data_IF_110525697606
#
_entry.id   IF_110525697606
#
_cell.length_a   1.000
_cell.length_b   1.000
_cell.length_c   1.000
_cell.angle_alpha   90.00
_cell.angle_beta   90.00
_cell.angle_gamma   90.00
#
_symmetry.space_group_name_H-M   'P 1'
#
loop_
_entity.id
_entity.type
_entity.pdbx_description
1 polymer ?
#
# COMPACT_ATOMS: atom_id res chain seq x y z
N UNK A 1 17.48 11.85 -0.13
CA UNK A 1 16.66 10.99 0.26
C UNK A 1 16.99 9.37 1.65
N UNK A 2 16.32 9.58 3.09
CA UNK A 2 17.10 8.63 3.91
C UNK A 2 16.04 7.34 3.89
N UNK A 3 16.24 6.70 4.10
CA UNK A 3 15.43 5.27 4.00
C UNK A 3 14.20 5.20 4.89
N UNK A 4 14.26 6.09 6.05
CA UNK A 4 13.02 6.56 6.59
C UNK A 4 11.73 7.80 6.04
N UNK A 5 12.23 7.95 5.24
CA UNK A 5 11.86 9.27 4.19
C UNK A 5 10.89 8.39 3.13
N UNK A 6 11.50 7.41 2.65
CA UNK A 6 11.19 6.17 1.40
C UNK A 6 10.27 5.68 2.26
N UNK A 7 10.15 5.04 3.42
CA UNK A 7 9.93 4.36 3.85
C UNK A 7 7.54 5.51 4.27
N UNK A 8 8.25 6.46 4.62
CA UNK A 8 7.14 7.49 5.24
C UNK A 8 6.12 7.62 3.76
N UNK A 9 6.66 7.22 2.92
CA UNK A 9 6.17 7.60 1.19
C UNK A 9 4.93 6.30 0.89
N UNK A 10 5.37 5.45 1.49
CA UNK A 10 5.31 4.01 1.26
C UNK A 10 4.14 3.30 2.22
N UNK A 11 4.24 3.89 3.42
CA UNK A 11 3.30 4.54 4.77
C UNK A 11 2.02 5.16 4.79
N UNK A 12 2.19 6.05 4.35
CA UNK A 12 1.02 7.25 3.72
C UNK A 12 0.20 7.24 2.34
N UNK A 13 -0.53 6.77 2.13
CA UNK A 13 -1.39 6.89 0.52
C UNK A 13 -1.30 7.85 -0.33
N UNK A 14 -1.09 8.93 0.85
CA UNK A 14 -1.12 10.59 -0.46
C UNK A 14 0.20 10.47 -0.59
N UNK A 15 1.27 10.60 0.28
CA UNK A 15 2.54 10.81 -0.21
C UNK A 15 3.25 9.62 -1.17
N UNK A 16 2.17 8.20 -1.23
CA UNK A 16 2.65 7.77 -1.98
C UNK A 16 2.01 7.83 -3.55
N UNK A 17 0.77 8.13 -3.67
CA UNK A 17 0.11 9.13 -4.74
C UNK A 17 0.89 10.05 -5.69
N UNK A 18 1.07 11.24 -4.49
CA UNK A 18 2.36 11.98 -4.85
C UNK A 18 3.22 11.63 -5.45
N UNK A 19 4.44 10.42 -4.86
CA UNK A 19 5.80 10.25 -5.09
C UNK A 19 5.25 9.40 -6.17
N UNK A 20 4.32 8.60 -6.91
CA UNK A 20 3.94 7.79 -7.96
C UNK A 20 3.15 7.90 -8.65
N UNK A 21 2.91 9.34 -9.58
CA UNK A 21 1.82 9.64 -10.26
C UNK A 21 1.42 9.39 -11.04
N UNK A 22 1.83 8.42 -12.05
CA UNK A 22 2.16 8.14 -13.60
C UNK A 22 1.54 7.04 -13.10
N UNK A 23 1.54 5.78 -12.19
CA UNK A 23 1.59 4.87 -11.85
C UNK A 23 0.46 4.04 -10.97
N UNK A 24 0.49 5.20 -9.81
CA UNK A 24 -0.82 4.90 -8.64
C UNK A 24 -1.72 6.50 -8.88
N UNK A 25 -2.87 5.94 -9.47
CA UNK A 25 -4.14 6.74 -9.55
C UNK A 25 -4.65 6.79 -8.02
N UNK A 26 -5.14 5.71 -7.50
CA UNK A 26 -5.58 6.18 -5.70
C UNK A 26 -5.17 4.93 -5.46
N UNK A 27 -4.75 5.45 -4.08
CA UNK A 27 -4.61 4.24 -2.59
C UNK A 27 -4.91 4.97 -1.46
N UNK A 28 -5.11 3.77 -0.90
CA UNK A 28 -5.79 4.35 0.52
C UNK A 28 -5.50 2.78 1.99
N UNK A 29 -5.75 2.98 2.92
CA UNK A 29 -5.23 2.05 4.01
C UNK A 29 -6.87 1.95 4.07
N UNK A 30 -7.34 0.85 3.87
CA UNK A 30 -8.65 0.00 4.06
C UNK A 30 -8.45 -0.35 5.80
N UNK A 31 -7.86 -0.85 6.51
CA UNK A 31 -7.73 -1.75 7.63
C UNK A 31 -6.08 -1.18 8.35
N UNK A 32 -5.89 -0.70 9.37
CA UNK A 32 -4.80 -0.78 10.09
C UNK A 32 -4.80 -2.38 10.91
N UNK A 33 -4.11 -3.01 10.92
CA UNK A 33 -4.29 -4.48 11.30
C UNK A 33 -3.12 -4.54 13.07
N UNK A 34 -2.20 -4.16 12.25
CA UNK A 34 -1.53 -3.87 13.61
C UNK A 34 -1.13 -2.37 13.33
N UNK A 35 -0.39 -1.72 14.34
CA UNK A 35 -0.11 -0.74 14.18
C UNK A 35 1.39 -0.60 15.61
N UNK A 36 2.48 -0.46 14.56
CA UNK A 36 3.59 -0.48 14.97
C UNK A 36 3.98 1.04 15.81
N UNK A 37 5.41 0.85 16.23
CA UNK A 37 6.26 2.11 16.73
C UNK A 37 6.23 2.71 15.85
N UNK A 38 5.47 3.88 15.99
CA UNK A 38 5.64 5.07 15.46
C UNK A 38 4.72 5.01 14.14
N UNK A 39 3.97 3.71 13.78
CA UNK A 39 2.88 3.85 13.16
C UNK A 39 3.38 3.45 11.38
N UNK A 40 4.80 2.81 11.93
CA UNK A 40 6.32 2.27 10.85
C UNK A 40 6.46 1.12 10.98
N UNK A 41 7.09 1.07 12.19
CA UNK A 41 8.34 -0.59 12.83
C UNK A 41 7.03 -1.46 13.45
N UNK A 42 6.98 -2.33 12.18
CA UNK A 42 6.43 -3.86 12.51
C UNK A 42 4.69 -3.41 12.50
N UNK A 43 4.66 -2.68 11.15
CA UNK A 43 3.31 -2.33 11.20
C UNK A 43 2.42 -2.92 9.98
N UNK A 44 1.46 -3.38 10.43
CA UNK A 44 0.49 -4.91 9.53
C UNK A 44 -0.59 -3.38 8.85
N UNK A 45 -0.71 -3.28 7.35
CA UNK A 45 -2.06 -2.77 6.96
C UNK A 45 -2.66 -3.24 5.94
N UNK A 46 -3.61 -3.43 5.88
CA UNK A 46 -4.65 -3.76 4.62
C UNK A 46 -5.13 -2.23 3.49
N UNK A 47 -4.19 -2.11 2.25
CA UNK A 47 -4.30 -1.35 1.57
C UNK A 47 -4.79 -2.05 0.22
N UNK A 48 -5.52 -0.88 -0.30
CA UNK A 48 -6.01 -0.84 -1.84
C UNK A 48 -5.40 0.42 -2.70
N UNK A 49 -5.32 0.00 -4.17
CA UNK A 49 -5.02 0.69 -4.92
C UNK A 49 -5.19 0.47 -6.20
N UNK A 50 -5.51 1.29 -6.83
CA UNK A 50 -5.35 1.78 -8.40
C UNK A 50 -4.53 2.01 -9.24
N UNK A 51 -4.02 1.01 -10.09
CA UNK A 51 -2.82 1.36 -11.04
C UNK A 51 -3.35 2.02 -12.42
N UNK A 52 -2.63 3.21 -12.55
CA UNK A 52 -3.13 3.40 -14.09
C UNK A 52 -1.81 3.28 -15.16
N UNK A 53 -2.75 3.25 -16.23
CA UNK A 53 -1.35 2.91 -17.53
C UNK A 53 -1.57 4.41 -18.45
N UNK A 54 -0.55 4.92 -18.91
CA UNK A 54 -0.23 6.05 -19.68
C UNK A 54 -1.04 5.29 -21.60
N UNK A 55 -1.13 4.04 -21.57
CA UNK A 55 -2.11 3.77 -22.99
C UNK A 55 -3.01 3.40 -22.70
N UNK A 56 -4.04 3.81 -23.27
CA UNK A 56 -5.42 3.76 -23.36
C UNK A 56 -6.24 2.84 -23.60
N UNK A 57 -5.40 1.83 -24.37
CA UNK A 57 -5.92 0.51 -24.58
C UNK A 57 -6.14 -0.37 -22.84
N UNK A 58 -4.98 0.23 -21.92
CA UNK A 58 -4.69 -0.70 -21.27
C UNK A 58 -5.70 -0.17 -19.81
N UNK A 59 -7.00 -0.71 -19.08
CA UNK A 59 -8.21 -0.64 -18.46
C UNK A 59 -7.00 -0.15 -16.65
N UNK A 60 -7.39 0.31 -16.05
CA UNK A 60 -6.76 0.87 -14.67
C UNK A 60 -6.91 -0.74 -13.59
N UNK A 61 -6.07 -0.95 -12.76
CA UNK A 61 -6.33 -2.08 -12.18
C UNK A 61 -6.46 -2.14 -10.96
N UNK A 62 -7.35 -2.41 -10.40
CA UNK A 62 -7.40 -2.55 -8.93
C UNK A 62 -7.22 -3.76 -7.86
N UNK A 63 -6.33 -3.61 -7.06
CA UNK A 63 -5.71 -4.46 -5.83
C UNK A 63 -5.86 -4.11 -4.40
N UNK A 64 -6.14 -5.41 -3.71
CA UNK A 64 -5.67 -5.38 -2.05
C UNK A 64 -4.39 -5.97 -2.10
N UNK A 65 -4.20 -5.73 -1.01
CA UNK A 65 -2.68 -6.12 -0.43
C UNK A 65 -2.24 -6.13 1.11
N UNK A 66 -1.93 -6.63 1.87
CA UNK A 66 -0.97 -6.86 2.92
C UNK A 66 0.04 -5.86 2.96
N UNK A 67 0.17 -4.77 3.85
CA UNK A 67 1.91 -4.20 3.21
C UNK A 67 2.54 -4.48 5.21
N UNK A 68 3.54 -4.79 5.33
CA UNK A 68 4.04 -5.15 6.28
C UNK A 68 5.37 -4.47 6.31
N UNK A 69 5.56 -3.74 6.93
CA UNK A 69 6.76 -2.37 7.49
C UNK A 69 7.15 -2.60 8.94
N UNK A 70 8.92 -2.69 8.74
CA UNK A 70 10.20 -3.53 9.75
C UNK A 70 11.05 -2.57 9.39
N UNK A 71 11.89 -2.23 10.68
CA UNK A 71 13.20 -1.81 10.45
C UNK A 71 13.83 -3.18 11.21
N UNK A 72 14.20 -3.48 10.02
CA UNK A 72 14.91 -5.18 10.30
C UNK A 72 16.55 -4.70 11.14
N UNK A 73 17.60 -3.54 10.62
CA UNK A 73 18.42 -3.19 11.44
C UNK A 73 18.56 -1.67 11.36
N UNK A 74 20.03 -0.76 12.48
CA UNK A 74 19.53 0.84 12.18
C UNK A 74 20.05 1.17 10.62
N UNK A 75 18.56 1.97 10.43
CA UNK A 75 19.04 2.77 9.23
C UNK A 75 18.70 1.45 8.12
N UNK A 76 18.44 0.05 8.21
CA UNK A 76 17.87 -0.35 7.20
C UNK A 76 16.53 -1.50 7.56
N UNK A 77 15.46 -0.69 6.42
CA UNK A 77 14.09 -1.18 6.33
C UNK A 77 13.61 -1.98 5.37
N UNK A 78 12.49 -3.10 5.62
CA UNK A 78 11.72 -3.47 4.86
C UNK A 78 9.98 -3.18 4.88
N UNK A 79 10.21 -3.17 4.05
CA UNK A 79 8.67 -3.34 3.21
C UNK A 79 8.39 -4.33 1.92
N UNK A 80 6.99 -5.25 2.57
CA UNK A 80 6.65 -6.62 1.75
C UNK A 80 5.54 -6.56 1.76
N UNK A 81 4.86 -6.70 0.41
CA UNK A 81 3.32 -6.38 0.25
C UNK A 81 2.57 -7.76 -0.59
N UNK A 82 1.93 -8.28 -0.03
CA UNK A 82 1.28 -9.88 0.05
C UNK A 82 -0.48 -9.92 -0.31
N UNK A 83 -0.22 -9.72 -1.45
CA UNK A 83 -1.68 -9.95 -2.59
C UNK A 83 -3.02 -10.70 -1.39
N UNK A 84 -3.49 -10.02 -0.96
CA UNK A 84 -4.79 -10.35 -0.02
C UNK A 84 -5.59 -10.73 -1.33
N UNK A 85 -6.28 -12.50 -1.12
CA UNK A 85 -7.14 -12.56 -1.86
C UNK A 85 -8.83 -12.42 -1.14
N UNK A 86 -9.26 -11.07 -1.50
CA UNK A 86 -10.41 -10.32 -0.89
C UNK A 86 -11.51 -11.55 -1.89
N UNK A 87 -11.75 -13.08 -1.53
CA UNK A 87 -12.95 -13.46 -2.37
C UNK A 87 -13.76 -12.10 -2.22
N UNK A 88 -14.31 -11.50 -3.22
CA UNK A 88 -14.99 -10.51 -3.75
C UNK A 88 -16.74 -11.34 -2.80
N UNK A 89 -16.87 -11.10 -1.64
CA UNK A 89 -17.94 -11.80 -1.53
C UNK A 89 -18.94 -11.69 -2.23
N UNK A 90 -19.46 -12.56 -3.05
CA UNK A 90 -20.57 -12.65 -4.31
C UNK A 90 -21.86 -11.58 -3.56
N UNK A 91 -22.43 -10.72 -4.18
CA UNK A 91 -23.84 -10.41 -3.94
C UNK A 91 -23.84 -11.06 -3.28
N UNK A 92 -24.17 -10.40 -1.62
CA UNK A 92 -25.38 -11.20 -0.80
C UNK A 92 -26.51 -10.05 -0.63
N UNK A 93 -27.36 -10.04 -0.68
CA UNK A 93 -28.00 -8.50 -0.56
C UNK A 93 -28.80 -8.04 -1.65
N UNK A 94 -29.93 -8.27 -1.90
CA UNK A 94 -31.61 -8.07 -1.97
C UNK A 94 -31.81 -7.45 -3.54
#
# INVERSE_FOLDING_TARGET
MSPVNLVEVFMDPSKFMEFFPSIVSHARITDPLVNGLNGRNESLVMMYEQLQFMTPAVPTREFSFLRYCRQIDQGMWAIADVSADMQREAHYGA
#
